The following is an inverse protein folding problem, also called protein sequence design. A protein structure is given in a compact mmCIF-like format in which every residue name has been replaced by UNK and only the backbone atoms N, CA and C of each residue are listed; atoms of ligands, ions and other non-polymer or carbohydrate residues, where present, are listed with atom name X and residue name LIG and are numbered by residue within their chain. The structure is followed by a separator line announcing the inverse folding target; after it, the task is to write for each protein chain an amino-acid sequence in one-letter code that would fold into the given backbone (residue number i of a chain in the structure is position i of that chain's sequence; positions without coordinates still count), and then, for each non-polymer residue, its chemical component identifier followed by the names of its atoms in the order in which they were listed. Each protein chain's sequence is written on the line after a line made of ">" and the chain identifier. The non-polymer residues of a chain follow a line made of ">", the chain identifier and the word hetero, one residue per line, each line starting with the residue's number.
data_IF_902365957716
#
_entry.id   IF_902365957716
#
_cell.length_a   1.000
_cell.length_b   1.000
_cell.length_c   1.000
_cell.angle_alpha   90.00
_cell.angle_beta   90.00
_cell.angle_gamma   90.00
#
_symmetry.space_group_name_H-M   'P 1'
#
loop_
_entity.id
_entity.type
_entity.pdbx_description
1 polymer ?
#
# COMPACT_ATOMS: atom_id res chain seq x y z
N UNK A 1 1.49 3.02 42.56
CA UNK A 1 1.84 4.17 41.20
C UNK A 1 1.50 3.95 39.99
N UNK A 2 0.56 4.05 39.45
CA UNK A 2 -0.28 3.71 37.78
C UNK A 2 0.60 4.41 36.99
N UNK A 3 1.67 3.82 36.31
CA UNK A 3 2.92 4.41 35.17
C UNK A 3 1.50 4.25 34.00
N UNK A 4 0.77 5.58 34.02
CA UNK A 4 -0.32 5.61 33.36
C UNK A 4 1.14 6.19 31.80
N UNK A 5 1.68 4.81 31.54
CA UNK A 5 2.47 5.19 29.83
C UNK A 5 1.95 5.60 29.04
N UNK A 6 2.20 7.21 28.88
CA UNK A 6 2.01 7.95 28.16
C UNK A 6 2.07 7.55 26.69
N UNK A 7 0.88 6.51 25.97
CA UNK A 7 1.00 5.91 24.60
C UNK A 7 0.91 7.15 23.93
N UNK A 8 2.26 7.21 23.01
CA UNK A 8 2.70 7.91 21.91
C UNK A 8 1.45 8.10 20.84
N UNK A 9 0.65 9.09 20.31
CA UNK A 9 -0.25 9.27 19.60
C UNK A 9 0.31 8.75 18.36
N UNK A 10 -0.84 8.04 17.39
CA UNK A 10 -0.38 7.48 16.01
C UNK A 10 0.05 8.22 14.94
N UNK A 11 -0.37 9.69 15.66
CA UNK A 11 0.51 10.87 14.23
C UNK A 11 1.66 11.20 14.38
N UNK A 12 2.37 10.86 15.67
CA UNK A 12 3.77 11.07 15.94
C UNK A 12 4.55 9.56 15.58
N UNK A 13 3.98 9.22 15.29
CA UNK A 13 4.55 7.36 15.04
C UNK A 13 4.58 7.51 13.63
N UNK A 14 3.91 7.92 13.11
CA UNK A 14 3.15 8.38 10.98
C UNK A 14 4.42 9.04 11.07
N UNK A 15 4.51 9.98 11.76
CA UNK A 15 5.57 11.37 11.60
C UNK A 15 7.38 10.48 11.66
N UNK A 16 7.44 9.61 12.56
CA UNK A 16 8.79 9.39 12.49
C UNK A 16 9.02 8.40 11.73
N UNK A 17 8.05 7.66 11.01
CA UNK A 17 7.98 6.87 9.97
C UNK A 17 8.37 7.21 8.98
N UNK A 18 7.78 8.75 8.33
CA UNK A 18 7.63 9.44 7.61
C UNK A 18 9.63 9.92 6.92
N UNK A 19 9.66 10.10 8.30
CA UNK A 19 10.98 10.87 8.50
C UNK A 19 12.21 9.60 8.08
N UNK A 20 12.09 9.02 8.70
CA UNK A 20 13.27 7.67 8.49
C UNK A 20 12.88 7.01 6.78
N UNK A 21 11.98 7.29 6.05
CA UNK A 21 11.59 7.36 4.74
C UNK A 21 13.00 7.62 3.61
N UNK A 22 13.30 8.88 4.41
CA UNK A 22 15.03 9.09 3.67
C UNK A 22 16.18 8.17 4.29
N UNK A 23 15.96 7.80 5.30
CA UNK A 23 17.32 7.13 5.93
C UNK A 23 17.66 6.08 5.54
N UNK A 24 19.06 5.42 6.19
CA UNK A 24 19.98 4.34 5.77
C UNK A 24 18.83 3.01 6.68
N UNK A 25 17.93 3.18 7.36
CA UNK A 25 17.47 2.31 8.40
C UNK A 25 16.53 1.54 7.80
N UNK A 26 16.23 0.10 8.03
CA UNK A 26 15.39 -0.38 8.20
C UNK A 26 13.71 -0.12 8.47
N UNK A 27 12.64 -0.47 7.74
CA UNK A 27 11.45 0.05 8.51
C UNK A 27 11.02 -1.20 9.56
N UNK A 28 11.77 -2.17 9.40
CA UNK A 28 11.31 -3.79 10.72
C UNK A 28 12.33 -3.06 11.88
N UNK A 29 13.20 -2.44 11.90
CA UNK A 29 14.07 -2.12 12.84
C UNK A 29 13.56 -0.69 13.33
N UNK A 30 12.89 0.10 12.88
CA UNK A 30 12.12 1.52 13.21
C UNK A 30 11.33 1.01 14.07
N UNK A 31 11.42 1.57 15.67
CA UNK A 31 10.50 1.73 16.77
C UNK A 31 8.96 2.08 16.85
N UNK A 32 8.92 3.00 16.02
CA UNK A 32 7.70 3.58 15.70
C UNK A 32 6.70 2.48 14.48
N UNK A 33 7.76 2.15 13.80
CA UNK A 33 6.89 0.92 13.02
C UNK A 33 6.19 -0.18 13.53
N UNK A 34 7.33 -0.81 14.60
CA UNK A 34 7.15 -2.00 15.12
C UNK A 34 6.02 -1.20 16.49
N UNK A 35 5.85 -0.03 16.84
CA UNK A 35 4.28 0.44 17.87
C UNK A 35 3.27 0.54 16.69
N UNK A 36 3.55 0.53 15.57
CA UNK A 36 2.24 0.87 14.87
C UNK A 36 1.48 -0.36 15.07
N UNK A 37 2.77 -1.09 14.06
CA UNK A 37 2.77 -3.08 14.40
C UNK A 37 1.84 -3.63 15.41
N UNK A 38 2.18 -3.45 16.36
CA UNK A 38 1.78 -4.15 18.03
C UNK A 38 0.03 -3.47 18.20
N UNK A 39 -0.14 -1.96 17.48
CA UNK A 39 -1.52 -1.69 17.46
C UNK A 39 -2.80 -1.76 16.53
N UNK A 40 -2.19 -2.00 15.30
CA UNK A 40 -2.83 -2.83 14.31
C UNK A 40 -4.00 -3.64 14.34
N UNK A 41 -5.26 -3.90 13.96
CA UNK A 41 -6.20 -4.88 13.75
C UNK A 41 -5.34 -6.06 13.03
N UNK A 42 -5.78 -7.17 13.23
CA UNK A 42 -5.31 -8.21 12.52
C UNK A 42 -5.21 -8.15 10.84
N UNK A 43 -6.74 -7.36 10.43
CA UNK A 43 -6.85 -7.03 9.18
C UNK A 43 -6.13 -6.06 8.36
N UNK A 44 -5.02 -5.58 9.14
CA UNK A 44 -4.44 -4.21 8.65
C UNK A 44 -2.92 -4.89 8.45
N UNK A 45 -2.85 -5.82 9.48
CA UNK A 45 -1.42 -6.04 9.08
C UNK A 45 -0.97 -6.39 8.14
N UNK A 46 -1.18 -7.42 7.18
CA UNK A 46 -0.66 -7.59 5.73
C UNK A 46 -0.53 -6.67 5.50
N UNK A 47 -1.20 -5.65 5.00
CA UNK A 47 -1.34 -4.60 4.06
C UNK A 47 -0.43 -3.53 4.47
N UNK A 48 -0.07 -3.00 5.91
CA UNK A 48 0.49 -2.33 6.49
C UNK A 48 2.32 -2.94 6.09
N UNK A 49 2.22 -4.03 6.52
CA UNK A 49 3.64 -4.78 5.58
C UNK A 49 4.04 -4.47 4.33
N UNK A 50 2.92 -4.98 3.68
CA UNK A 50 3.18 -4.79 1.94
C UNK A 50 3.49 -3.25 1.66
N UNK A 51 2.63 -2.51 2.06
CA UNK A 51 2.98 -0.73 1.69
C UNK A 51 4.28 0.00 2.59
N UNK A 52 4.77 -0.23 3.80
CA UNK A 52 5.41 0.03 4.69
C UNK A 52 6.55 -0.74 4.78
N UNK A 53 6.67 -1.71 4.74
CA UNK A 53 7.80 -2.83 5.11
C UNK A 53 8.58 -3.44 3.44
N UNK A 54 7.69 -3.65 2.72
CA UNK A 54 7.91 -4.51 1.10
C UNK A 54 8.20 -2.93 0.14
N UNK A 55 7.10 -2.43 -0.05
CA UNK A 55 7.13 -1.44 -0.98
C UNK A 55 7.93 -0.26 -0.46
N UNK A 56 7.99 0.16 0.72
CA UNK A 56 8.92 0.85 1.12
C UNK A 56 8.22 2.59 0.79
N UNK A 57 7.15 2.62 1.01
CA UNK A 57 6.24 3.73 0.89
C UNK A 57 5.08 4.08 2.17
N UNK A 58 6.03 4.61 3.19
CA UNK A 58 5.11 5.00 3.92
C UNK A 58 3.98 6.22 3.85
N UNK A 59 4.40 6.52 2.87
CA UNK A 59 3.71 7.99 2.48
C UNK A 59 1.76 7.36 2.29
N UNK A 60 1.55 5.98 1.73
CA UNK A 60 0.22 5.42 2.08
C UNK A 60 -0.32 5.26 3.59
N UNK A 61 0.22 5.57 4.29
CA UNK A 61 -0.26 5.54 5.57
C UNK A 61 -0.86 6.87 6.00
N UNK A 62 -0.20 8.11 5.39
CA UNK A 62 -0.19 9.09 5.83
C UNK A 62 -1.58 9.69 5.29
N UNK A 63 -2.31 10.00 6.64
CA UNK A 63 -3.74 10.54 6.57
C UNK A 63 -4.35 12.47 5.80
N UNK A 64 -2.86 12.92 6.04
CA UNK A 64 -2.56 14.08 6.56
C UNK A 64 -3.26 14.87 7.60
N UNK A 65 -3.15 16.13 8.14
CA UNK A 65 -3.26 16.45 9.27
C UNK A 65 -4.20 16.28 10.12
N UNK A 66 -4.48 15.28 10.49
CA UNK A 66 -5.76 14.66 11.28
C UNK A 66 -5.76 14.90 12.98
N UNK A 67 -6.34 15.00 13.63
CA UNK A 67 -6.54 14.49 14.93
C UNK A 67 -7.14 13.34 14.88
N UNK A 68 -6.76 12.09 15.40
CA UNK A 68 -7.79 10.78 15.24
C UNK A 68 -7.18 10.26 16.36
N UNK A 69 -8.25 9.12 17.27
CA UNK A 69 -7.54 8.34 17.84
C UNK A 69 -7.12 7.20 16.67
N UNK A 70 -6.75 6.03 17.73
CA UNK A 70 -5.78 5.40 16.87
C UNK A 70 -6.95 4.73 15.47
N UNK A 71 -7.93 3.97 16.75
CA UNK A 71 -9.37 3.55 15.58
C UNK A 71 -9.41 4.56 14.80
N UNK A 72 -9.69 5.75 14.43
CA UNK A 72 -10.08 6.74 13.49
C UNK A 72 -8.85 6.64 12.30
N UNK A 73 -7.57 6.44 12.38
CA UNK A 73 -6.57 6.20 11.65
C UNK A 73 -6.89 4.71 10.83
N UNK A 74 -7.04 3.93 11.87
CA UNK A 74 -7.32 2.31 11.00
C UNK A 74 -8.53 2.06 10.02
N UNK A 75 -9.90 3.17 10.18
CA UNK A 75 -11.22 2.87 9.19
C UNK A 75 -10.39 3.90 8.22
N UNK A 76 -9.36 4.92 8.28
CA UNK A 76 -8.94 5.60 6.86
C UNK A 76 -8.39 4.51 5.89
N UNK A 77 -7.32 3.64 7.10
CA UNK A 77 -6.51 2.51 6.43
C UNK A 77 -7.35 1.22 5.66
N UNK A 78 -8.30 0.81 6.17
CA UNK A 78 -9.31 0.11 5.60
C UNK A 78 -9.90 0.57 4.47
N UNK A 79 -10.18 2.02 4.33
CA UNK A 79 -10.77 2.27 2.79
C UNK A 79 -9.63 2.54 1.95
N UNK A 80 -8.60 2.90 2.59
CA UNK A 80 -7.45 3.04 1.16
C UNK A 80 -6.93 1.51 0.61
N UNK A 81 -7.08 0.48 2.07
CA UNK A 81 -6.46 -1.25 1.57
C UNK A 81 -7.96 -1.34 0.59
N UNK A 82 -8.84 -1.46 0.96
CA UNK A 82 -10.07 -1.82 0.13
C UNK A 82 -10.36 -1.06 -1.69
N UNK A 83 -9.74 0.43 -1.48
CA UNK A 83 -9.28 0.77 -2.84
C UNK A 83 -8.25 0.40 -3.45
N UNK A 84 -7.21 0.49 -2.93
CA UNK A 84 -5.95 0.22 -3.53
C UNK A 84 -5.58 -1.11 -3.78
N UNK A 85 -5.51 -2.03 -3.04
CA UNK A 85 -5.48 -3.35 -2.68
C UNK A 85 -6.52 -3.93 -2.70
N UNK A 86 -7.77 -4.04 -3.35
CA UNK A 86 -8.61 -4.74 -3.91
C UNK A 86 -8.00 -6.23 -3.62
N UNK A 87 -8.51 -7.34 -2.86
CA UNK A 87 -8.18 -8.43 -2.54
C UNK A 87 -8.79 -8.97 -3.69
N UNK A 88 -7.99 -10.78 -4.42
CA UNK A 88 -8.22 -11.02 -5.42
C UNK A 88 -10.26 -11.20 -5.39
N UNK A 89 -10.45 -10.29 -6.20
CA UNK A 89 -12.26 -10.49 -6.53
C UNK A 89 -12.52 -11.40 -7.36
N UNK A 90 -13.45 -12.52 -6.45
CA UNK A 90 -13.41 -13.88 -6.85
C UNK A 90 -14.33 -13.68 -8.17
N UNK A 91 -15.07 -12.22 -8.40
CA UNK A 91 -16.20 -12.05 -9.79
C UNK A 91 -15.56 -11.66 -10.51
N UNK A 92 -14.15 -10.67 -10.33
CA UNK A 92 -13.12 -10.11 -11.42
C UNK A 92 -12.99 -11.27 -12.41
N UNK A 93 -13.29 -11.20 -14.03
CA UNK A 93 -12.56 -12.20 -14.82
C UNK A 93 -11.35 -11.86 -15.37
N UNK A 94 -10.77 -12.97 -14.14
CA UNK A 94 -9.06 -12.74 -15.14
C UNK A 94 -8.89 -12.38 -16.04
N UNK A 95 -8.41 -11.16 -16.41
CA UNK A 95 -8.05 -11.34 -17.67
C UNK A 95 -6.67 -12.06 -18.04
N UNK A 96 -6.78 -13.21 -18.35
CA UNK A 96 -5.76 -14.03 -18.61
C UNK A 96 -5.11 -13.39 -19.84
N UNK A 97 -3.70 -12.68 -19.73
CA UNK A 97 -2.71 -12.70 -20.45
C UNK A 97 -3.05 -13.42 -21.25
N UNK A 98 -3.46 -14.15 -22.49
CA UNK A 98 -3.02 -15.14 -23.59
C UNK A 98 -1.85 -14.41 -24.39
N UNK A 99 -0.78 -14.87 -23.68
CA UNK A 99 0.25 -15.16 -25.01
C UNK A 99 0.23 -15.91 -25.50
N UNK A 100 -0.02 -14.74 -26.85
CA UNK A 100 0.43 -16.01 -28.11
C UNK A 100 0.46 -15.07 -29.34
N UNK A 101 1.04 -13.95 -29.97
CA UNK A 101 1.23 -13.93 -31.22
C UNK A 101 2.90 -12.90 -31.63
N UNK A 102 3.74 -14.28 -31.32
CA UNK A 102 4.61 -13.72 -32.41
C UNK A 102 4.94 -14.04 -33.52
N UNK A 103 5.04 -13.60 -34.46
CA UNK A 103 5.99 -13.72 -35.95
C UNK A 103 4.88 -14.07 -37.11
N UNK A 104 4.99 -12.60 -37.81
CA UNK A 104 4.46 -13.19 -39.42
C UNK A 104 4.53 -11.92 -40.34
N UNK A 105 5.79 -11.82 -40.45
CA UNK A 105 6.20 -11.09 -41.70
C UNK A 105 5.69 -11.59 -42.89
N UNK A 106 4.89 -11.53 -44.07
CA UNK A 106 5.14 -12.02 -45.85
C UNK A 106 4.20 -10.23 -46.59
N UNK A 107 4.26 -10.48 -47.53
CA UNK A 107 3.67 -9.66 -48.28
C UNK A 107 2.33 -10.12 -49.28
N UNK A 108 1.60 -9.81 -49.28
CA UNK A 108 0.33 -9.84 -50.67
C UNK A 108 0.50 -8.25 -51.06
N UNK A 109 0.40 -8.19 -52.26
CA UNK A 109 0.01 -7.19 -53.66
C UNK A 109 -1.04 -6.96 -53.75
N UNK A 110 -1.26 -5.71 -53.97
CA UNK A 110 -2.16 -4.97 -55.08
C UNK A 110 -3.45 -4.97 -54.64
N UNK A 111 -3.81 -3.60 -54.70
CA UNK A 111 -4.83 -3.42 -55.94
C UNK A 111 -4.89 -1.44 -55.35
N UNK A 112 -4.32 -0.80 -56.74
CA UNK A 112 -4.92 0.53 -56.97
C UNK A 112 -6.11 0.97 -56.81
N UNK A 113 -6.20 2.07 -56.77
CA UNK A 113 -7.67 3.16 -56.32
C UNK A 113 -8.32 3.36 -57.50
N UNK A 114 -10.04 4.37 -57.55
CA UNK A 114 -10.25 5.00 -58.50
C UNK A 114 -10.45 6.42 -57.76
N UNK A 115 -10.08 7.67 -58.23
CA UNK A 115 -10.53 8.82 -58.68
C UNK A 115 -10.83 9.78 -57.14
#
# INVERSE_FOLDING_TARGET
>A
MHHTETRRPMKLLIRDVLRARHGRRDFLEHPSVAEIHRRLPDDLLEWFETVVIIDRDPLTIFCGPIEKSDRGYFEIWRYMRDRDYPGPDPERPTDDPDGGNDGGTDAVSGLQPPH
#
